data_IF_218312430093
#
_entry.id   IF_218312430093
#
_cell.length_a   1.000
_cell.length_b   1.000
_cell.length_c   1.000
_cell.angle_alpha   90.00
_cell.angle_beta   90.00
_cell.angle_gamma   90.00
#
_symmetry.space_group_name_H-M   'P 1'
#
loop_
_entity.id
_entity.type
_entity.pdbx_description
1 polymer ?
#
# COMPACT_ATOMS: atom_id res chain seq x y z
N UNK A 1 14.76 4.89 4.54
CA UNK A 1 15.61 3.83 5.25
C UNK A 1 15.02 2.55 4.98
N UNK A 2 13.63 1.89 5.14
CA UNK A 2 13.28 0.70 4.14
C UNK A 2 12.66 0.44 2.56
N UNK A 3 13.05 1.64 2.03
CA UNK A 3 13.10 1.71 0.56
C UNK A 3 14.67 1.71 0.19
N UNK A 4 15.36 2.27 0.67
CA UNK A 4 16.65 2.23 0.07
C UNK A 4 17.93 1.05 0.10
N UNK A 5 17.32 -0.02 1.01
CA UNK A 5 18.01 -0.96 1.05
C UNK A 5 17.85 -2.07 -0.20
N UNK A 6 19.00 -1.99 -1.05
CA UNK A 6 18.66 -3.08 -2.68
C UNK A 6 18.43 -3.91 -1.87
N UNK A 7 17.03 -4.84 -2.55
CA UNK A 7 16.80 -5.95 -2.80
C UNK A 7 18.07 -7.23 -2.86
N UNK A 8 19.13 -7.40 -1.76
CA UNK A 8 19.58 -8.55 -2.86
C UNK A 8 18.86 -9.74 -1.53
N UNK A 9 17.87 -9.99 -2.46
CA UNK A 9 17.81 -11.55 -1.87
C UNK A 9 17.65 -13.01 -2.89
N UNK A 10 18.30 -13.56 -2.11
CA UNK A 10 18.01 -15.08 -2.19
C UNK A 10 17.55 -15.95 -0.84
N UNK A 11 16.19 -16.30 -0.92
CA UNK A 11 15.20 -17.36 -0.56
C UNK A 11 14.22 -16.49 0.14
N UNK A 12 13.33 -17.18 1.00
CA UNK A 12 11.83 -16.45 0.76
C UNK A 12 11.79 -15.39 1.51
N UNK A 13 11.51 -14.21 0.38
CA UNK A 13 11.04 -12.65 0.22
C UNK A 13 10.22 -12.66 1.72
N UNK A 14 10.55 -12.02 2.53
CA UNK A 14 9.39 -11.17 3.55
C UNK A 14 9.56 -9.89 2.81
N UNK A 15 8.80 -8.67 2.97
CA UNK A 15 8.72 -7.64 2.66
C UNK A 15 8.31 -6.81 3.74
N UNK A 16 8.42 -5.57 4.56
CA UNK A 16 7.80 -4.78 5.35
C UNK A 16 7.16 -4.36 4.84
N UNK A 17 6.20 -3.83 5.12
CA UNK A 17 4.94 -2.48 4.95
C UNK A 17 5.23 -1.11 5.65
N UNK A 18 4.45 0.09 5.59
CA UNK A 18 4.78 1.06 6.31
C UNK A 18 2.99 1.32 6.38
N UNK A 19 3.09 1.62 7.60
CA UNK A 19 1.85 2.62 8.04
C UNK A 19 1.89 4.13 8.28
N UNK A 20 1.05 4.84 7.81
CA UNK A 20 1.46 6.13 7.83
C UNK A 20 -0.12 6.45 8.88
N UNK A 21 0.01 6.63 10.28
CA UNK A 21 -1.24 7.12 11.35
C UNK A 21 -1.02 8.46 11.22
N UNK A 22 -2.07 9.13 10.68
CA UNK A 22 -2.31 10.65 11.35
C UNK A 22 -3.72 11.32 10.94
N UNK A 23 -4.05 12.26 11.60
CA UNK A 23 -5.57 13.21 11.13
C UNK A 23 -5.89 13.43 10.13
N UNK A 24 -7.06 13.37 9.49
CA UNK A 24 -7.56 13.83 7.81
C UNK A 24 -6.95 15.24 8.12
N UNK A 25 -6.85 15.97 6.47
CA UNK A 25 -6.19 16.82 6.14
C UNK A 25 -5.06 17.23 7.19
N UNK A 26 -4.19 16.17 7.73
CA UNK A 26 -2.38 16.40 8.37
C UNK A 26 -1.99 16.14 6.90
N UNK A 27 -1.93 16.75 5.71
CA UNK A 27 -0.97 16.57 3.90
C UNK A 27 -0.39 15.23 4.09
N UNK A 28 -0.41 13.94 4.42
CA UNK A 28 -0.27 13.02 4.53
C UNK A 28 0.01 12.07 2.83
N UNK A 29 -1.08 12.38 2.06
CA UNK A 29 -0.92 12.39 0.96
C UNK A 29 -0.33 12.69 0.10
N UNK A 30 0.46 14.30 0.41
CA UNK A 30 0.86 15.06 -0.23
C UNK A 30 2.69 15.05 0.01
N UNK A 31 2.66 14.48 1.21
CA UNK A 31 4.47 13.67 1.76
C UNK A 31 4.24 12.46 1.16
N UNK A 32 3.49 11.41 0.83
CA UNK A 32 3.69 10.30 0.77
C UNK A 32 4.10 10.31 -0.68
N UNK A 33 3.28 11.14 -1.47
CA UNK A 33 3.76 11.09 -3.17
C UNK A 33 4.80 12.01 -3.36
N UNK A 34 5.04 13.06 -2.75
CA UNK A 34 6.75 13.64 -2.71
C UNK A 34 7.73 12.57 -2.55
N UNK A 35 7.60 12.01 -1.49
CA UNK A 35 8.85 11.12 -1.06
C UNK A 35 8.40 10.40 -2.42
N UNK A 36 7.44 9.19 -2.42
CA UNK A 36 7.46 8.04 -3.73
C UNK A 36 8.22 8.61 -5.28
N UNK A 37 7.65 9.97 -5.58
CA UNK A 37 7.69 10.39 -6.56
C UNK A 37 9.04 10.96 -7.34
N UNK A 38 9.81 11.55 -6.15
CA UNK A 38 11.34 11.94 -6.06
C UNK A 38 12.24 10.56 -4.97
N UNK A 39 11.87 9.48 -5.25
CA UNK A 39 12.80 8.66 -4.61
C UNK A 39 13.74 7.88 -6.07
N UNK A 40 15.25 7.87 -5.86
CA UNK A 40 15.78 7.74 -7.12
C UNK A 40 15.53 5.92 -7.69
N UNK A 41 15.20 5.18 -6.34
CA UNK A 41 15.29 3.53 -6.54
C UNK A 41 13.29 3.54 -7.50
N UNK A 42 12.61 4.34 -7.59
CA UNK A 42 11.10 4.45 -7.56
C UNK A 42 11.24 4.88 -9.07
N UNK A 43 12.14 5.37 -9.60
CA UNK A 43 11.83 6.06 -10.78
C UNK A 43 11.99 5.20 -12.12
N UNK A 44 11.56 5.64 -13.00
CA UNK A 44 11.49 4.40 -14.54
C UNK A 44 13.12 3.97 -14.87
N UNK A 45 12.99 2.77 -14.81
CA UNK A 45 14.58 2.42 -15.86
C UNK A 45 14.54 2.70 -16.77
N UNK A 46 13.70 3.25 -17.55
CA UNK A 46 13.76 3.86 -18.81
C UNK A 46 12.69 5.18 -19.23
N UNK A 47 12.94 5.61 -20.12
CA UNK A 47 12.25 6.50 -20.94
C UNK A 47 10.78 5.95 -21.10
N UNK A 48 10.25 6.21 -20.81
CA UNK A 48 8.25 5.39 -21.25
C UNK A 48 8.03 4.96 -20.13
N UNK A 49 8.58 3.75 -18.91
CA UNK A 49 8.08 2.85 -18.14
C UNK A 49 7.71 3.79 -17.19
N UNK A 50 6.57 2.69 -16.78
CA UNK A 50 5.43 3.43 -15.37
C UNK A 50 6.62 3.58 -14.28
N UNK A 51 5.84 4.68 -13.18
CA UNK A 51 6.73 4.55 -11.99
C UNK A 51 7.06 2.97 -11.19
N UNK A 52 7.97 2.91 -10.58
CA UNK A 52 7.86 1.65 -9.40
C UNK A 52 7.12 1.55 -8.61
N UNK A 53 6.13 2.87 -8.59
CA UNK A 53 4.60 3.00 -7.14
C UNK A 53 3.48 2.62 -8.05
N UNK A 54 2.89 2.40 -7.06
CA UNK A 54 1.11 2.60 -7.50
C UNK A 54 0.40 3.18 -6.83
N UNK A 55 -0.63 4.19 -6.36
CA UNK A 55 -1.00 4.81 -5.51
C UNK A 55 -2.35 4.10 -5.94
N UNK A 56 -3.46 3.78 -5.20
CA UNK A 56 -4.67 3.17 -4.48
C UNK A 56 -5.39 4.31 -4.13
N UNK A 57 -5.95 5.16 -4.40
CA UNK A 57 -7.31 5.23 -3.71
C UNK A 57 -8.51 4.27 -3.31
N UNK A 58 -8.48 4.26 -2.01
CA UNK A 58 -9.46 3.17 -1.33
C UNK A 58 -11.15 3.28 -1.78
N UNK A 59 -11.59 2.49 -2.10
CA UNK A 59 -12.96 3.03 -2.31
C UNK A 59 -13.56 2.72 -1.14
N UNK A 60 -14.89 3.59 -1.00
CA UNK A 60 -15.34 3.67 0.39
C UNK A 60 -16.87 3.29 0.15
N UNK A 61 -17.50 2.30 0.95
CA UNK A 61 -16.78 1.40 1.35
C UNK A 61 -15.99 0.19 0.21
N UNK A 62 -15.05 -0.34 0.93
CA UNK A 62 -13.74 -1.20 -0.25
C UNK A 62 -14.39 -2.87 0.61
N UNK A 63 -14.31 -3.69 -0.62
CA UNK A 63 -14.81 -4.98 -0.57
C UNK A 63 -13.30 -5.44 -1.21
N UNK A 64 -12.99 -7.04 -0.79
CA UNK A 64 -11.28 -7.57 -1.35
C UNK A 64 -11.57 -7.15 -3.29
N UNK A 65 -13.02 -7.30 -3.24
CA UNK A 65 -13.11 -7.69 -4.71
C UNK A 65 -12.85 -6.09 -5.47
N UNK A 66 -13.66 -5.22 -4.90
CA UNK A 66 -13.67 -3.86 -5.07
C UNK A 66 -11.90 -3.57 -5.51
N UNK A 67 -11.66 -3.33 -4.53
CA UNK A 67 -10.13 -2.89 -4.35
C UNK A 67 -9.68 -3.45 -5.55
N UNK A 68 -9.04 -4.93 -5.08
CA UNK A 68 -8.52 -5.67 -6.08
C UNK A 68 -8.82 -4.87 -7.73
N UNK A 69 -10.04 -4.82 -8.08
CA UNK A 69 -10.33 -3.59 -9.39
C UNK A 69 -9.94 -2.94 -9.47
N UNK A 70 -9.80 -1.99 -8.42
CA UNK A 70 -9.17 -0.59 -8.53
C UNK A 70 -7.55 -0.56 -8.75
N UNK A 71 -6.70 -1.87 -7.92
CA UNK A 71 -5.59 -1.99 -8.16
C UNK A 71 -5.47 -2.67 -10.23
N UNK A 72 -5.95 -2.84 -10.56
CA UNK A 72 -5.84 -3.52 -11.65
C UNK A 72 -6.35 -2.38 -12.81
N UNK A 73 -7.31 -1.77 -12.62
CA UNK A 73 -7.66 -0.59 -13.07
C UNK A 73 -6.31 0.79 -13.62
N UNK A 74 -6.12 1.36 -12.25
CA UNK A 74 -4.76 1.98 -11.90
C UNK A 74 -3.43 0.90 -12.87
N UNK A 75 -3.40 -0.21 -13.19
CA UNK A 75 -2.30 -0.58 -13.75
C UNK A 75 -2.65 -0.30 -15.36
N UNK A 76 -3.53 -0.15 -15.52
CA UNK A 76 -4.34 -0.23 -16.96
C UNK A 76 -5.19 -1.48 -17.78
N UNK A 77 -5.43 -1.79 -16.31
CA UNK A 77 -6.75 -3.32 -16.72
C UNK A 77 -7.74 -2.92 -16.33
N UNK A 78 -8.65 -2.46 -17.25
CA UNK A 78 -9.80 -2.28 -16.99
C UNK A 78 -10.85 -3.34 -17.19
N UNK A 79 -10.71 -4.28 -18.02
CA UNK A 79 -11.54 -5.97 -18.58
C UNK A 79 -11.53 -6.71 -17.55
N UNK A 80 -12.13 -6.87 -16.68
CA UNK A 80 -11.97 -7.92 -15.77
C UNK A 80 -13.18 -8.27 -15.70
N UNK A 81 -13.68 -9.88 -15.85
CA UNK A 81 -15.46 -10.25 -15.84
C UNK A 81 -15.56 -10.29 -14.62
N UNK A 82 -17.09 -9.63 -14.36
CA UNK A 82 -17.77 -9.22 -13.48
C UNK A 82 -18.27 -10.61 -12.85
N UNK A 83 -17.78 -11.63 -13.16
CA UNK A 83 -17.90 -13.18 -12.71
C UNK A 83 -16.77 -13.76 -11.75
N UNK A 84 -15.38 -12.71 -12.10
CA UNK A 84 -14.36 -13.14 -10.94
C UNK A 84 -14.13 -13.43 -10.15
N UNK A 85 -13.55 -14.20 -9.43
CA UNK A 85 -13.86 -14.33 -7.55
C UNK A 85 -12.72 -13.20 -7.24
N UNK A 86 -12.56 -12.94 -5.84
CA UNK A 86 -11.67 -12.10 -5.19
C UNK A 86 -10.26 -12.70 -5.31
N UNK A 87 -10.44 -13.98 -5.44
CA UNK A 87 -8.57 -14.79 -5.53
C UNK A 87 -8.37 -14.80 -6.77
N UNK A 88 -9.02 -14.83 -7.66
CA UNK A 88 -8.92 -14.57 -9.37
C UNK A 88 -8.37 -13.35 -9.76
N UNK A 89 -9.07 -12.28 -9.03
CA UNK A 89 -8.31 -10.51 -9.28
C UNK A 89 -7.12 -10.66 -8.47
N UNK A 90 -7.19 -11.28 -7.52
CA UNK A 90 -5.49 -10.96 -6.64
C UNK A 90 -4.53 -11.69 -7.30
N UNK A 91 -4.93 -13.18 -7.75
CA UNK A 91 -3.57 -13.10 -8.76
C UNK A 91 -3.26 -12.39 -9.86
N UNK A 92 -4.27 -12.27 -10.79
CA UNK A 92 -3.45 -11.15 -11.75
C UNK A 92 -3.20 -9.86 -11.09
N UNK A 93 -3.65 -9.39 -10.13
CA UNK A 93 -3.36 -8.01 -9.29
C UNK A 93 -1.49 -8.50 -9.38
N UNK A 94 -1.37 -9.82 -8.91
CA UNK A 94 -0.15 -9.78 -8.22
C UNK A 94 0.91 -10.13 -9.69
N UNK A 95 0.12 -10.75 -10.59
CA UNK A 95 0.88 -11.10 -12.00
C UNK A 95 1.59 -9.28 -12.60
N UNK A 96 0.49 -8.35 -12.63
CA UNK A 96 0.23 -7.55 -12.87
C UNK A 96 1.49 -6.47 -12.59
N UNK A 97 1.63 -6.31 -10.92
CA UNK A 97 2.48 -5.84 -10.32
C UNK A 97 4.02 -6.13 -10.16
N UNK A 98 4.05 -7.32 -10.64
CA UNK A 98 5.49 -7.93 -11.40
C UNK A 98 6.00 -7.95 -13.16
N UNK A 99 5.14 -7.68 -13.65
CA UNK A 99 5.11 -7.62 -14.75
C UNK A 99 5.53 -5.72 -15.22
N UNK A 100 4.39 -4.96 -14.56
CA UNK A 100 5.31 -3.64 -14.40
C UNK A 100 6.14 -3.18 -13.78
N UNK A 101 6.89 -4.56 -13.16
CA UNK A 101 8.00 -4.07 -11.75
C UNK A 101 7.58 -3.27 -11.20
N UNK A 102 6.40 -2.91 -10.09
CA UNK A 102 5.68 -2.48 -9.04
C UNK A 102 6.33 -2.47 -7.87
N UNK A 103 7.48 -1.92 -7.44
CA UNK A 103 8.04 -2.03 -5.73
C UNK A 103 7.16 -1.92 -4.71
N UNK A 104 6.34 -0.81 -4.71
CA UNK A 104 5.61 0.14 -3.93
C UNK A 104 4.14 0.41 -4.13
N UNK A 105 3.22 -0.58 -3.27
CA UNK A 105 1.47 -0.27 -3.25
C UNK A 105 1.28 0.37 -2.06
N UNK A 106 0.94 1.77 -2.83
CA UNK A 106 0.24 2.52 -1.49
C UNK A 106 -1.17 2.67 -1.55
N UNK A 107 -1.68 2.37 -0.27
CA UNK A 107 -2.84 2.59 -0.35
C UNK A 107 -4.02 3.92 0.30
N UNK A 108 -4.37 4.92 0.08
CA UNK A 108 -4.32 6.03 0.46
C UNK A 108 -5.43 5.89 1.08
N UNK A 109 -6.19 6.43 2.30
CA UNK A 109 -7.29 6.21 3.02
C UNK A 109 -7.67 4.51 3.47
N UNK A 110 -6.39 4.00 3.93
CA UNK A 110 -6.56 1.93 3.82
C UNK A 110 -7.44 2.17 5.18
N UNK A 111 -7.81 3.00 5.75
CA UNK A 111 -8.74 2.37 6.91
C UNK A 111 -10.25 2.09 6.10
N UNK A 112 -10.36 2.69 4.70
CA UNK A 112 -11.94 2.23 3.76
C UNK A 112 -11.63 1.26 3.87
N UNK A 113 -10.77 0.41 3.67
CA UNK A 113 -10.70 -1.29 3.57
C UNK A 113 -11.05 -1.63 4.24
N UNK A 114 -11.56 -1.24 6.00
CA UNK A 114 -12.09 -2.15 7.28
C UNK A 114 -13.26 -1.28 7.79
N UNK A 115 -13.95 -0.65 7.30
CA UNK A 115 -14.95 0.33 7.18
C UNK A 115 -16.29 -0.49 7.38
N UNK A 116 -17.01 -1.06 6.94
CA UNK A 116 -17.83 -2.27 6.54
C UNK A 116 -17.86 -3.65 6.64
N UNK A 117 -16.63 -4.33 6.99
CA UNK A 117 -16.32 -5.47 6.79
C UNK A 117 -16.63 -6.37 8.05
N UNK A 118 -17.60 -7.52 8.02
CA UNK A 118 -17.42 -8.34 8.97
C UNK A 118 -16.03 -8.98 9.39
N UNK A 119 -15.93 -9.79 10.77
CA UNK A 119 -14.26 -10.32 11.17
C UNK A 119 -13.76 -10.81 10.06
N UNK A 120 -14.72 -11.68 9.20
CA UNK A 120 -13.90 -12.41 8.44
C UNK A 120 -13.86 -12.17 7.26
N UNK A 121 -14.70 -10.32 6.89
CA UNK A 121 -13.88 -9.79 5.49
C UNK A 121 -12.62 -8.78 6.26
N UNK A 122 -12.92 -8.47 7.50
CA UNK A 122 -11.51 -8.08 8.12
C UNK A 122 -10.27 -9.35 7.69
N UNK A 123 -10.40 -10.32 8.53
CA UNK A 123 -9.51 -10.86 8.34
C UNK A 123 -8.91 -11.14 6.23
N UNK A 124 -9.66 -11.60 5.86
CA UNK A 124 -9.55 -11.87 4.27
C UNK A 124 -8.90 -10.60 3.61
N UNK A 125 -9.29 -9.35 4.19
CA UNK A 125 -8.31 -8.45 3.20
C UNK A 125 -6.81 -7.72 4.23
N UNK A 126 -6.69 -8.65 5.79
CA UNK A 126 -5.71 -8.79 6.50
C UNK A 126 -4.50 -9.46 6.13
N UNK A 127 -5.16 -10.58 5.71
CA UNK A 127 -4.47 -12.15 4.50
C UNK A 127 -4.39 -11.55 3.25
N UNK A 128 -4.74 -10.62 2.67
CA UNK A 128 -4.78 -10.17 1.13
C UNK A 128 -3.10 -9.63 1.47
N UNK A 129 -2.86 -8.46 2.21
CA UNK A 129 -1.78 -7.35 2.61
C UNK A 129 -0.77 -8.35 2.82
N UNK A 130 -0.66 -9.35 3.61
CA UNK A 130 0.25 -10.13 4.03
C UNK A 130 0.88 -11.33 2.88
N UNK A 131 -0.36 -11.07 2.04
CA UNK A 131 0.51 -11.93 0.46
C UNK A 131 0.61 -11.26 -0.29
N UNK A 132 0.49 -9.84 -0.08
CA UNK A 132 1.28 -9.03 -0.72
C UNK A 132 3.13 -8.80 -0.73
N UNK A 133 2.76 -9.35 0.83
CA UNK A 133 4.41 -9.12 1.44
C UNK A 133 5.43 -10.35 0.98
N UNK A 134 4.51 -11.20 0.85
CA UNK A 134 5.39 -11.95 0.57
C UNK A 134 6.21 -13.28 -0.50
N UNK A 135 6.23 -13.89 -0.96
CA UNK A 135 6.86 -14.81 -2.20
C UNK A 135 8.00 -13.63 -3.83
N UNK A 136 8.21 -14.15 -4.64
CA UNK A 136 9.22 -13.32 -5.34
C UNK A 136 8.66 -12.08 -5.79
N UNK A 137 7.08 -12.18 -5.85
CA UNK A 137 6.31 -11.02 -6.46
C UNK A 137 6.23 -9.89 -5.12
N UNK A 138 6.67 -9.60 -4.21
CA UNK A 138 6.52 -9.46 -2.69
C UNK A 138 6.78 -7.64 -3.47
N UNK A 139 5.61 -6.75 -3.21
CA UNK A 139 5.88 -5.85 -2.68
C UNK A 139 5.74 -4.89 -1.41
N UNK A 140 6.44 -3.99 -1.23
CA UNK A 140 6.49 -2.98 -0.10
C UNK A 140 4.67 -2.10 0.16
N UNK A 141 3.79 -2.57 0.87
CA UNK A 141 2.44 -1.57 1.30
C UNK A 141 2.44 -0.39 1.98
N UNK A 142 2.42 0.50 1.54
CA UNK A 142 1.87 1.63 2.52
C UNK A 142 0.55 1.86 2.71
N UNK A 143 -0.01 1.89 3.60
CA UNK A 143 -1.27 2.51 4.29
C UNK A 143 -0.86 3.76 4.86
N UNK A 144 -1.53 4.66 4.19
CA UNK A 144 -1.85 5.42 4.75
C UNK A 144 -3.54 6.32 5.05
N UNK A 145 -4.03 6.55 6.64
CA UNK A 145 -4.96 6.59 7.41
C UNK A 145 -5.22 7.22 8.88
N UNK A 146 -6.12 7.48 8.77
CA UNK A 146 -6.50 7.67 9.97
C UNK A 146 -6.06 7.09 11.59
N UNK A 147 -6.27 6.84 13.15
CA UNK A 147 -6.14 6.32 13.96
C UNK A 147 -6.65 5.06 13.88
N UNK A 148 -7.83 4.94 13.06
CA UNK A 148 -8.36 3.50 13.18
C UNK A 148 -7.41 2.54 12.35
N UNK A 149 -6.97 3.08 11.39
CA UNK A 149 -5.66 1.62 11.18
C UNK A 149 -4.99 1.52 12.10
N UNK A 150 -4.45 2.08 13.15
CA UNK A 150 -3.38 1.82 13.66
C UNK A 150 -4.61 0.68 14.94
N UNK A 151 -5.44 0.49 15.13
CA UNK A 151 -6.24 0.14 15.82
C UNK A 151 -6.80 -1.16 15.09
N UNK A 152 -7.66 -1.28 13.97
CA UNK A 152 -7.52 -2.65 12.92
C UNK A 152 -5.82 -3.23 12.95
N UNK A 153 -5.30 -2.82 12.40
CA UNK A 153 -3.82 -3.42 11.90
C UNK A 153 -3.13 -4.57 13.40
N UNK A 154 -3.74 -4.08 14.59
CA UNK A 154 -3.01 -4.68 15.55
C UNK A 154 -4.10 -6.35 15.74
N UNK A 155 -5.04 -6.40 15.08
CA UNK A 155 -6.14 -7.51 14.97
C UNK A 155 -5.21 -8.57 14.69
N UNK A 156 -4.06 -8.86 13.69
CA UNK A 156 -3.40 -9.43 12.95
C UNK A 156 -2.23 -9.39 13.75
N UNK A 157 -1.55 -9.98 14.62
CA UNK A 157 -0.14 -10.13 15.28
C UNK A 157 0.63 -10.37 13.91
N UNK A 158 0.37 -11.02 13.05
CA UNK A 158 1.45 -11.28 11.75
C UNK A 158 1.80 -10.01 10.93
N UNK A 159 0.45 -9.27 10.46
CA UNK A 159 0.31 -7.96 10.01
C UNK A 159 0.93 -6.98 10.85
N UNK A 160 0.54 -6.44 11.70
CA UNK A 160 1.08 -5.82 12.69
C UNK A 160 2.63 -5.61 12.60
N UNK A 161 3.49 -6.90 13.07
CA UNK A 161 5.12 -7.03 13.31
C UNK A 161 5.39 -6.58 11.90
N UNK A 162 5.00 -6.56 10.60
CA UNK A 162 5.46 -6.59 9.27
C UNK A 162 5.06 -5.04 9.27
N UNK A 163 4.11 -4.50 9.69
CA UNK A 163 3.80 -3.13 9.72
C UNK A 163 4.84 -1.98 10.45
N UNK A 164 5.82 -1.47 9.78
CA UNK A 164 6.41 -0.12 10.42
C UNK A 164 5.43 1.19 10.98
N UNK A 165 5.07 0.98 11.70
CA UNK A 165 4.12 2.39 12.42
C UNK A 165 5.20 3.82 12.00
N UNK A 166 4.63 4.83 11.72
CA UNK A 166 5.06 6.00 11.36
C UNK A 166 3.89 6.93 11.90
N UNK A 167 3.99 7.64 12.92
CA UNK A 167 3.13 8.76 13.16
C UNK A 167 3.71 9.92 13.61
N UNK A 168 3.67 11.03 12.96
CA UNK A 168 3.75 12.33 12.75
C UNK A 168 3.83 12.96 13.21
N UNK A 169 4.81 13.58 14.20
CA UNK A 169 4.58 14.55 15.22
C UNK A 169 3.62 15.63 14.77
N UNK A 170 3.12 16.50 15.61
CA UNK A 170 2.45 17.75 15.23
C UNK A 170 3.44 18.56 15.07
N UNK A 171 3.03 19.76 13.81
CA UNK A 171 4.02 20.62 13.70
C UNK A 171 3.82 21.99 14.86
N UNK A 172 4.81 21.66 15.19
CA UNK A 172 5.18 23.10 16.42
C UNK A 172 5.30 24.42 15.90
N UNK A 173 4.07 25.19 15.61
CA UNK A 173 4.66 27.07 15.00
C UNK A 173 5.76 27.23 15.81
N UNK A 174 6.83 28.01 15.22
CA UNK A 174 7.98 28.49 16.08
C UNK A 174 9.12 27.39 16.17
N UNK A 175 9.00 25.66 16.00
CA UNK A 175 9.94 25.35 15.77
C UNK A 175 10.24 24.80 14.75
N UNK A 176 9.49 24.10 14.05
CA UNK A 176 9.74 23.70 12.49
C UNK A 176 9.72 24.61 11.20
N UNK A 177 9.50 25.72 11.55
CA UNK A 177 10.13 27.19 10.68
C UNK A 177 11.17 27.00 9.93
N UNK A 178 12.23 26.02 9.18
CA UNK A 178 13.26 25.66 8.74
C UNK A 178 12.41 26.25 7.27
N UNK A 179 13.81 27.76 6.29
CA UNK A 179 12.89 27.67 4.99
C UNK A 179 12.57 26.59 4.37
N UNK A 180 12.08 26.11 3.49
CA UNK A 180 12.13 25.20 2.11
C UNK A 180 13.11 25.57 1.28
#
# INVERSE_FOLDING_TARGET
RLIAEPMRFTGNLETRGIALIEGSGSGKTTAVDRVLSTHPALKPTSAGDPPKFLRIQVPSPATLKSLGREVLKATGLEDVSPRASAWEIWGVVRHRLALLGIVVLWFDEAHDMFLSGSAREIDDMLKMLKSLMQNESAVIPILSGTQRLAEITRFDEQVNRRLTKVVPKPLCQGVDEEPL
#
